data_IF_484107040994
#
_entry.id   IF_484107040994
#
_cell.length_a   1.000
_cell.length_b   1.000
_cell.length_c   1.000
_cell.angle_alpha   90.00
_cell.angle_beta   90.00
_cell.angle_gamma   90.00
#
_symmetry.space_group_name_H-M   'P 1'
#
loop_
_entity.id
_entity.type
_entity.pdbx_description
1 polymer ?
#
# COMPACT_ATOMS: atom_id res chain seq x y z
N UNK A 1 9.86 -31.97 -38.48
CA UNK A 1 8.63 -31.41 -37.93
C UNK A 1 8.05 -31.07 -36.90
N UNK A 2 9.07 -29.77 -36.17
CA UNK A 2 8.48 -29.09 -34.89
C UNK A 2 7.14 -29.31 -34.47
N UNK A 3 7.02 -30.04 -33.42
CA UNK A 3 5.34 -30.04 -33.08
C UNK A 3 5.07 -28.38 -32.64
N UNK A 4 4.21 -28.20 -33.28
CA UNK A 4 3.59 -26.77 -33.31
C UNK A 4 3.14 -26.69 -31.84
N UNK A 5 3.68 -26.66 -30.68
CA UNK A 5 2.94 -26.83 -29.17
C UNK A 5 1.67 -25.05 -29.17
N UNK A 6 -0.01 -25.33 -29.36
CA UNK A 6 -0.31 -24.58 -29.29
C UNK A 6 -0.30 -23.55 -28.62
N UNK A 7 -0.77 -22.06 -28.56
CA UNK A 7 -0.24 -20.72 -27.71
C UNK A 7 -1.34 -21.27 -26.27
N UNK A 8 -0.33 -21.04 -25.24
CA UNK A 8 -1.77 -21.21 -24.07
C UNK A 8 -1.95 -19.12 -24.18
N UNK A 9 -3.64 -19.85 -24.18
CA UNK A 9 -4.54 -18.18 -24.20
C UNK A 9 -5.15 -18.36 -22.32
N UNK A 10 -4.97 -16.87 -22.12
CA UNK A 10 -5.54 -16.59 -20.92
C UNK A 10 -6.74 -15.29 -21.31
N UNK A 11 -7.60 -15.47 -20.47
CA UNK A 11 -8.91 -14.49 -21.19
C UNK A 11 -9.71 -14.03 -19.44
N UNK A 12 -9.93 -13.15 -19.14
CA UNK A 12 -10.27 -12.09 -17.83
C UNK A 12 -11.90 -12.71 -18.33
N UNK A 13 -12.09 -13.28 -16.82
CA UNK A 13 -14.41 -13.78 -17.27
C UNK A 13 -14.73 -12.15 -16.56
N UNK A 14 -14.27 -11.54 -16.01
CA UNK A 14 -14.54 -10.58 -15.85
C UNK A 14 -14.53 -9.04 -16.53
N UNK A 15 -13.41 -9.16 -17.73
CA UNK A 15 -13.70 -8.35 -19.02
C UNK A 15 -14.71 -9.19 -19.85
N UNK A 16 -15.13 -10.52 -19.70
CA UNK A 16 -15.77 -10.67 -21.15
C UNK A 16 -17.38 -10.50 -20.56
N UNK A 17 -17.52 -10.65 -19.18
CA UNK A 17 -19.02 -10.06 -18.11
C UNK A 17 -19.13 -8.98 -18.73
N UNK A 18 -18.41 -8.00 -18.78
CA UNK A 18 -18.09 -6.13 -19.06
C UNK A 18 -18.38 -6.66 -20.09
N UNK A 19 -17.89 -6.96 -21.37
CA UNK A 19 -18.36 -6.90 -22.83
C UNK A 19 -19.66 -7.34 -22.97
N UNK A 20 -20.21 -8.74 -22.72
CA UNK A 20 -21.06 -9.41 -22.61
C UNK A 20 -22.62 -8.61 -22.29
N UNK A 21 -22.45 -7.28 -21.22
CA UNK A 21 -23.15 -7.16 -20.84
C UNK A 21 -23.40 -5.06 -21.61
N UNK A 22 -22.28 -5.12 -22.07
CA UNK A 22 -22.52 -3.49 -23.59
C UNK A 22 -23.28 -4.10 -24.51
N UNK A 23 -23.85 -3.03 -25.06
CA UNK A 23 -24.73 -2.91 -26.41
C UNK A 23 -23.95 -3.49 -27.56
N UNK A 24 -22.40 -3.15 -27.94
CA UNK A 24 -21.60 -3.16 -28.81
C UNK A 24 -21.94 -4.79 -29.43
N UNK A 25 -21.80 -5.12 -30.54
CA UNK A 25 -21.70 -6.34 -31.26
C UNK A 25 -20.46 -7.22 -31.44
N UNK A 26 -19.19 -6.29 -31.45
CA UNK A 26 -18.06 -6.50 -31.50
C UNK A 26 -17.13 -5.06 -31.10
N UNK A 27 -16.25 -5.54 -30.41
CA UNK A 27 -14.90 -4.77 -30.36
C UNK A 27 -13.88 -4.95 -30.49
N UNK A 28 -12.89 -4.12 -30.91
CA UNK A 28 -11.23 -4.59 -31.36
C UNK A 28 -10.53 -4.00 -29.68
N UNK A 29 -10.31 -5.42 -29.43
CA UNK A 29 -9.26 -5.38 -28.24
C UNK A 29 -7.70 -5.73 -28.39
N UNK A 30 -7.12 -5.83 -27.38
CA UNK A 30 -5.49 -5.81 -27.04
C UNK A 30 -5.37 -7.34 -26.95
N UNK A 31 -3.81 -8.20 -27.66
CA UNK A 31 -3.27 -9.29 -27.42
C UNK A 31 -1.61 -9.45 -26.98
N UNK A 32 -1.62 -9.43 -25.99
CA UNK A 32 -0.03 -9.57 -25.29
C UNK A 32 0.40 -10.74 -25.29
N UNK A 33 1.76 -11.32 -26.14
CA UNK A 33 2.31 -12.27 -26.37
C UNK A 33 4.07 -12.27 -25.87
N UNK A 34 4.25 -13.35 -25.25
CA UNK A 34 5.33 -13.28 -24.58
C UNK A 34 6.03 -14.15 -25.69
N UNK A 35 7.19 -13.78 -26.63
CA UNK A 35 8.45 -14.27 -27.25
C UNK A 35 8.45 -15.42 -27.06
N UNK A 36 8.85 -16.20 -27.50
CA UNK A 36 9.48 -17.50 -26.93
C UNK A 36 8.51 -18.49 -25.55
N UNK A 37 7.74 -17.88 -25.00
CA UNK A 37 6.80 -18.37 -23.69
C UNK A 37 5.65 -19.00 -24.68
N UNK A 38 5.11 -18.93 -25.30
CA UNK A 38 3.79 -18.94 -26.31
C UNK A 38 2.51 -18.42 -25.33
N UNK A 39 2.89 -17.87 -24.46
CA UNK A 39 1.96 -17.32 -23.77
C UNK A 39 1.09 -16.10 -23.84
N UNK A 40 -0.73 -15.82 -24.13
CA UNK A 40 -1.00 -14.71 -24.63
C UNK A 40 -2.19 -14.51 -23.85
N UNK A 41 -2.06 -13.16 -23.44
CA UNK A 41 -3.46 -12.81 -22.69
C UNK A 41 -4.29 -11.57 -23.54
N UNK A 42 -5.11 -12.12 -23.38
CA UNK A 42 -6.35 -11.81 -24.51
C UNK A 42 -7.06 -10.45 -23.27
N UNK A 43 -7.28 -9.18 -23.93
CA UNK A 43 -7.84 -7.54 -23.37
C UNK A 43 -8.85 -7.31 -23.94
N UNK A 44 -10.46 -6.56 -23.26
CA UNK A 44 -10.94 -5.79 -24.10
C UNK A 44 -10.43 -4.57 -24.18
N UNK A 45 -10.00 -4.37 -23.16
CA UNK A 45 -9.26 -3.05 -22.65
C UNK A 45 -7.26 -3.18 -22.55
N UNK A 46 -6.90 -2.02 -23.73
CA UNK A 46 -5.32 -1.60 -22.86
C UNK A 46 -5.01 -1.84 -21.73
N UNK A 47 -4.22 -3.15 -21.62
CA UNK A 47 -3.40 -3.10 -20.26
C UNK A 47 -2.05 -2.30 -20.19
N UNK A 48 -2.18 -0.99 -19.19
CA UNK A 48 -0.72 -0.74 -19.10
C UNK A 48 0.11 -1.39 -18.45
N UNK A 49 1.27 -0.98 -19.03
CA UNK A 49 2.59 -2.03 -18.85
C UNK A 49 2.93 -3.44 -18.83
N UNK A 50 2.36 -3.90 -20.05
CA UNK A 50 2.82 -4.92 -20.53
C UNK A 50 3.44 -5.23 -21.48
N UNK A 51 4.40 -6.16 -21.15
CA UNK A 51 5.84 -6.48 -22.19
C UNK A 51 5.81 -7.08 -22.60
N UNK A 52 4.78 -7.61 -23.56
CA UNK A 52 4.59 -8.67 -24.35
C UNK A 52 4.07 -8.23 -25.89
N UNK A 53 4.74 -8.56 -26.59
CA UNK A 53 4.70 -7.87 -27.98
C UNK A 53 3.40 -8.16 -27.96
N UNK A 54 2.20 -6.79 -28.73
CA UNK A 54 1.39 -6.36 -28.84
C UNK A 54 0.66 -6.81 -30.19
N UNK A 55 -0.48 -7.33 -30.18
CA UNK A 55 -1.32 -7.89 -31.43
C UNK A 55 -2.87 -7.33 -31.01
N UNK A 56 -4.04 -8.13 -31.81
CA UNK A 56 -4.94 -7.25 -32.27
C UNK A 56 -5.80 -8.65 -31.91
N UNK A 57 -6.87 -8.22 -30.67
CA UNK A 57 -8.10 -9.29 -31.06
C UNK A 57 -9.45 -8.51 -31.33
N UNK A 58 -9.83 -9.22 -31.49
CA UNK A 58 -11.45 -8.99 -32.23
C UNK A 58 -12.84 -9.87 -30.93
N UNK A 59 -13.13 -8.66 -30.22
CA UNK A 59 -14.55 -9.60 -29.37
C UNK A 59 -15.81 -9.53 -29.97
N UNK A 60 -16.46 -10.79 -30.20
CA UNK A 60 -17.91 -10.92 -30.95
C UNK A 60 -19.04 -11.52 -30.59
N UNK A 61 -20.24 -10.60 -29.96
CA UNK A 61 -21.31 -11.74 -30.07
C UNK A 61 -22.12 -12.63 -31.75
N UNK A 62 -21.10 -12.41 -32.67
CA UNK A 62 -21.64 -12.83 -33.34
C UNK A 62 -20.51 -13.70 -33.79
N UNK A 63 -20.50 -15.42 -34.49
CA UNK A 63 -19.52 -16.28 -35.07
C UNK A 63 -18.74 -15.65 -36.21
N UNK A 64 -17.72 -15.87 -36.09
CA UNK A 64 -16.80 -15.47 -37.32
C UNK A 64 -16.40 -15.62 -38.68
N UNK A 65 -17.50 -16.49 -38.77
CA UNK A 65 -18.89 -16.71 -40.03
C UNK A 65 -18.95 -15.47 -40.60
N UNK A 66 -19.67 -14.68 -39.75
CA UNK A 66 -20.25 -13.89 -40.04
C UNK A 66 -19.70 -12.19 -40.44
N UNK A 67 -18.18 -12.50 -40.71
CA UNK A 67 -16.91 -11.03 -40.70
C UNK A 67 -16.01 -11.80 -42.03
N UNK A 68 -16.16 -10.88 -43.30
CA UNK A 68 -14.87 -11.13 -44.49
C UNK A 68 -13.90 -10.48 -44.11
N UNK A 69 -12.71 -11.04 -44.49
CA UNK A 69 -11.49 -10.88 -44.44
C UNK A 69 -10.85 -9.47 -44.50
N UNK A 70 -11.81 -8.70 -44.87
CA UNK A 70 -11.22 -7.43 -44.58
C UNK A 70 -11.54 -6.48 -43.62
N UNK A 71 -12.43 -7.26 -42.53
CA UNK A 71 -12.97 -6.93 -40.73
C UNK A 71 -11.86 -7.39 -40.68
N UNK A 72 -10.99 -8.90 -40.58
CA UNK A 72 -10.64 -9.46 -39.95
C UNK A 72 -8.84 -8.74 -40.48
N UNK A 73 -8.93 -8.47 -40.85
CA UNK A 73 -7.10 -7.76 -41.26
C UNK A 73 -6.67 -7.06 -40.37
N UNK A 74 -4.99 -8.15 -39.63
CA UNK A 74 -4.51 -7.76 -38.73
C UNK A 74 -4.70 -8.12 -37.32
N UNK A 75 -6.04 -8.84 -37.45
CA UNK A 75 -6.70 -9.70 -36.00
C UNK A 75 -5.63 -10.90 -36.00
N UNK A 76 -4.95 -10.90 -34.89
CA UNK A 76 -4.73 -12.41 -34.32
C UNK A 76 -5.38 -13.18 -33.59
N UNK A 77 -6.20 -13.04 -33.01
CA UNK A 77 -7.15 -13.86 -32.33
C UNK A 77 -8.30 -13.18 -32.05
N UNK A 78 -9.62 -13.91 -32.31
CA UNK A 78 -11.29 -13.69 -32.24
C UNK A 78 -11.72 -14.44 -31.16
N UNK A 79 -12.58 -13.56 -30.64
CA UNK A 79 -13.34 -14.34 -29.30
C UNK A 79 -14.53 -13.99 -29.71
N UNK A 80 -15.46 -15.39 -29.72
CA UNK A 80 -17.23 -15.08 -29.90
C UNK A 80 -17.28 -15.96 -28.44
N UNK A 81 -18.57 -14.82 -28.02
CA UNK A 81 -19.50 -15.00 -26.64
C UNK A 81 -20.51 -15.16 -27.33
N UNK A 82 -20.80 -17.09 -27.70
CA UNK A 82 -21.93 -17.64 -27.75
C UNK A 82 -23.17 -17.84 -26.89
N UNK A 83 -23.30 -16.81 -25.57
CA UNK A 83 -24.64 -16.93 -24.91
C UNK A 83 -24.09 -17.76 -23.72
N UNK A 84 -23.24 -17.84 -23.12
CA UNK A 84 -22.56 -18.20 -22.24
C UNK A 84 -21.56 -19.57 -22.37
N UNK A 85 -21.20 -19.40 -23.81
CA UNK A 85 -20.25 -20.48 -23.95
C UNK A 85 -18.89 -19.56 -24.63
N UNK A 86 -17.46 -19.46 -24.31
CA UNK A 86 -16.61 -18.25 -25.46
C UNK A 86 -16.13 -19.49 -26.16
N UNK A 87 -15.67 -18.75 -27.53
CA UNK A 87 -14.68 -19.71 -28.15
C UNK A 87 -14.15 -19.01 -28.85
N UNK A 88 -12.39 -18.98 -28.74
CA UNK A 88 -11.58 -18.53 -28.94
C UNK A 88 -11.02 -19.05 -30.13
N UNK A 89 -10.18 -18.08 -31.37
CA UNK A 89 -9.31 -18.96 -32.44
C UNK A 89 -8.50 -17.46 -32.27
N UNK A 90 -7.43 -18.33 -33.17
CA UNK A 90 -6.23 -18.05 -33.42
C UNK A 90 -6.33 -18.06 -34.55
N UNK A 91 -5.54 -17.38 -35.47
CA UNK A 91 -4.90 -16.84 -37.16
C UNK A 91 -4.00 -17.30 -37.42
N UNK A 92 -3.75 -18.63 -38.08
CA UNK A 92 -2.00 -19.33 -38.32
C UNK A 92 -2.29 -19.41 -39.95
N UNK A 93 -1.54 -18.51 -40.23
CA UNK A 93 -1.18 -18.91 -41.92
C UNK A 93 -2.56 -18.85 -42.23
N UNK A 94 -3.19 -17.54 -42.52
CA UNK A 94 -4.74 -17.29 -42.49
C UNK A 94 -5.64 -17.78 -42.23
N UNK A 95 -5.36 -19.28 -41.54
CA UNK A 95 -6.65 -20.03 -41.13
C UNK A 95 -6.76 -20.03 -39.74
N UNK A 96 -7.92 -19.89 -39.57
CA UNK A 96 -8.27 -19.34 -38.16
C UNK A 96 -8.67 -20.73 -37.14
N UNK A 97 -8.23 -21.57 -36.46
CA UNK A 97 -8.21 -22.60 -35.53
C UNK A 97 -8.67 -22.33 -34.28
N UNK A 98 -9.97 -23.20 -34.08
CA UNK A 98 -9.98 -22.78 -32.32
C UNK A 98 -8.89 -23.10 -31.17
N UNK A 99 -8.80 -22.38 -30.27
CA UNK A 99 -7.85 -22.72 -29.13
C UNK A 99 -8.33 -23.27 -27.87
N UNK A 100 -7.87 -24.24 -27.04
CA UNK A 100 -8.51 -23.59 -25.48
C UNK A 100 -7.98 -22.72 -24.67
N UNK A 101 -9.12 -22.42 -23.84
CA UNK A 101 -8.65 -21.16 -22.97
C UNK A 101 -9.07 -21.21 -22.10
N UNK A 102 -8.30 -20.28 -20.91
CA UNK A 102 -7.62 -19.94 -19.67
C UNK A 102 -8.24 -19.03 -19.08
N UNK A 103 -9.47 -19.44 -18.18
CA UNK A 103 -9.66 -18.08 -17.57
C UNK A 103 -8.87 -17.83 -16.69
N UNK A 104 -8.85 -16.40 -16.18
CA UNK A 104 -8.04 -16.03 -15.53
C UNK A 104 -8.91 -15.99 -13.60
N UNK A 105 -8.19 -16.95 -13.03
CA UNK A 105 -8.87 -17.74 -11.84
C UNK A 105 -9.84 -16.64 -11.02
N UNK A 106 -11.06 -16.80 -10.80
CA UNK A 106 -12.06 -16.02 -10.02
C UNK A 106 -11.32 -15.96 -8.64
N UNK A 107 -11.87 -14.79 -8.06
CA UNK A 107 -11.36 -14.11 -6.70
C UNK A 107 -10.73 -15.17 -5.59
N UNK A 108 -11.91 -16.34 -5.51
CA UNK A 108 -12.08 -17.20 -4.60
C UNK A 108 -10.40 -18.13 -5.25
N UNK A 109 -9.55 -18.35 -6.07
CA UNK A 109 -9.02 -19.34 -6.63
C UNK A 109 -7.59 -18.45 -6.22
N UNK A 110 -7.33 -17.32 -6.75
CA UNK A 110 -6.50 -16.24 -6.54
C UNK A 110 -5.98 -16.33 -5.09
N UNK A 111 -6.76 -16.72 -4.22
CA UNK A 111 -6.36 -16.52 -2.60
C UNK A 111 -6.19 -17.85 -2.32
N UNK A 112 -6.16 -19.01 -2.85
CA UNK A 112 -6.39 -20.19 -2.74
C UNK A 112 -5.60 -20.91 -1.42
N UNK A 113 -4.17 -20.26 -1.54
CA UNK A 113 -2.82 -20.45 -0.71
C UNK A 113 -3.48 -19.96 0.85
N UNK A 114 -3.85 -18.78 0.62
CA UNK A 114 -4.71 -18.08 2.45
C UNK A 114 -5.55 -18.98 3.09
N UNK A 115 -6.25 -20.13 2.35
CA UNK A 115 -7.40 -20.51 2.61
C UNK A 115 -6.68 -21.53 4.09
N UNK A 116 -7.53 -21.67 4.97
CA UNK A 116 -7.29 -22.06 6.35
C UNK A 116 -6.04 -20.91 7.23
N UNK A 117 -6.03 -20.24 6.56
CA UNK A 117 -4.78 -19.24 7.81
C UNK A 117 -5.33 -18.16 7.82
N UNK A 118 -6.23 -17.01 6.42
CA UNK A 118 -7.04 -16.05 6.59
C UNK A 118 -7.49 -15.86 5.72
N UNK A 119 -9.36 -16.11 5.77
CA UNK A 119 -10.11 -16.65 4.78
C UNK A 119 -10.35 -15.19 3.72
N UNK A 120 -10.25 -15.11 2.72
CA UNK A 120 -10.71 -14.09 1.85
C UNK A 120 -12.13 -13.40 2.34
N UNK A 121 -13.03 -14.01 2.41
CA UNK A 121 -14.14 -13.32 2.77
C UNK A 121 -14.09 -12.41 4.03
N UNK A 122 -13.06 -12.63 5.15
CA UNK A 122 -13.03 -11.65 6.14
C UNK A 122 -12.31 -10.40 5.34
N UNK A 123 -11.32 -10.20 4.37
CA UNK A 123 -10.50 -9.11 4.07
C UNK A 123 -11.45 -8.31 2.88
N UNK A 124 -11.97 -9.11 2.01
CA UNK A 124 -12.65 -8.55 0.29
C UNK A 124 -13.77 -7.46 1.15
N UNK A 125 -14.18 -7.17 2.10
CA UNK A 125 -15.11 -6.35 2.95
C UNK A 125 -14.47 -5.48 3.53
N UNK A 126 -13.14 -5.69 3.77
CA UNK A 126 -12.42 -4.19 4.34
C UNK A 126 -12.03 -2.97 3.34
N UNK A 127 -11.77 -2.19 4.03
CA UNK A 127 -11.83 -0.52 3.60
C UNK A 127 -10.18 -0.21 4.58
N UNK A 128 -8.94 -0.17 3.65
CA UNK A 128 -7.45 0.69 4.27
C UNK A 128 -7.42 1.80 3.61
N UNK A 129 -7.24 2.90 4.50
CA UNK A 129 -7.42 4.11 4.07
C UNK A 129 -5.65 3.98 4.03
N UNK A 130 -4.72 4.53 3.06
CA UNK A 130 -2.95 4.79 3.15
C UNK A 130 -2.64 5.74 2.83
N UNK A 131 -1.85 6.77 3.81
CA UNK A 131 -1.76 8.31 3.40
C UNK A 131 -0.33 8.12 4.20
N UNK A 132 0.46 8.48 2.63
CA UNK A 132 1.85 8.22 2.05
C UNK A 132 2.32 7.36 1.50
N UNK A 133 2.66 6.80 0.15
CA UNK A 133 2.65 6.12 -0.59
C UNK A 133 4.38 5.72 -1.32
N UNK A 134 5.45 6.43 -0.55
CA UNK A 134 6.38 6.01 -0.31
C UNK A 134 7.30 4.96 -0.02
N UNK A 135 8.20 4.55 -0.01
CA UNK A 135 8.87 3.09 0.22
C UNK A 135 8.14 2.42 1.48
N UNK A 136 7.32 2.99 2.65
CA UNK A 136 6.39 2.07 3.40
C UNK A 136 5.34 1.68 3.01
N UNK A 137 3.99 2.94 2.58
CA UNK A 137 3.09 2.76 1.74
C UNK A 137 2.49 2.05 0.80
N UNK A 138 3.90 1.90 -0.03
CA UNK A 138 3.63 1.20 -1.12
C UNK A 138 3.79 -0.25 -0.92
N UNK A 139 4.84 -0.80 -0.31
CA UNK A 139 5.23 -1.73 0.00
C UNK A 139 3.66 -2.67 0.69
N UNK A 140 3.34 -1.68 1.99
CA UNK A 140 2.10 -2.16 2.44
C UNK A 140 1.17 -2.45 1.79
N UNK A 141 0.41 -1.69 0.68
CA UNK A 141 -0.66 -1.31 0.24
C UNK A 141 -0.81 -2.68 -1.20
N UNK A 142 0.73 -3.63 -1.30
CA UNK A 142 0.90 -4.35 -1.98
C UNK A 142 0.49 -5.61 -1.22
N UNK A 143 1.24 -5.38 -0.03
CA UNK A 143 1.17 -6.48 0.79
C UNK A 143 -0.57 -7.25 1.20
N UNK A 144 -0.83 -5.63 1.63
CA UNK A 144 -2.38 -6.06 2.09
C UNK A 144 -3.54 -6.30 0.74
N UNK A 145 -3.13 -5.90 -0.62
CA UNK A 145 -3.62 -6.26 -1.45
C UNK A 145 -3.62 -7.94 -2.01
N UNK A 146 -2.47 -8.77 -1.93
CA UNK A 146 -2.23 -9.86 -1.74
C UNK A 146 -2.79 -10.23 -0.51
N UNK A 147 -3.01 -9.80 0.26
CA UNK A 147 -3.88 -11.12 1.52
C UNK A 147 -5.12 -10.72 1.27
N UNK A 148 -5.52 -10.23 0.22
CA UNK A 148 -7.13 -9.74 -0.28
C UNK A 148 -7.76 -8.71 0.75
N UNK A 149 -7.21 -7.52 0.61
CA UNK A 149 -8.04 -6.42 0.99
C UNK A 149 -8.99 -5.85 -0.33
N UNK A 150 -10.11 -5.73 0.35
CA UNK A 150 -11.04 -5.53 -0.58
C UNK A 150 -11.03 -4.00 -1.31
N UNK A 151 -10.81 -2.99 -0.13
CA UNK A 151 -11.08 -1.68 -1.04
C UNK A 151 -9.57 -0.89 -0.24
N UNK A 152 -9.29 0.10 -0.71
CA UNK A 152 -8.22 1.42 -0.58
C UNK A 152 -8.17 2.48 -1.05
N UNK A 153 -8.43 3.33 -0.05
CA UNK A 153 -8.31 5.07 -0.21
C UNK A 153 -6.76 5.31 -0.39
N UNK A 154 -6.01 6.16 -1.30
CA UNK A 154 -4.92 5.79 -1.68
C UNK A 154 -4.66 7.37 -1.35
N UNK A 155 -3.88 8.40 -0.61
CA UNK A 155 -3.57 9.80 -0.58
C UNK A 155 -1.52 9.60 -0.23
N UNK A 156 -1.53 10.20 -2.20
CA UNK A 156 0.11 10.80 -2.14
C UNK A 156 0.05 11.88 -3.11
N UNK A 157 0.70 13.23 -2.99
CA UNK A 157 0.76 14.01 -4.28
C UNK A 157 1.42 14.58 -4.80
N UNK A 158 3.05 13.47 -4.28
CA UNK A 158 3.81 12.98 -5.29
C UNK A 158 4.24 12.44 -6.35
N UNK A 159 4.92 12.80 -7.16
CA UNK A 159 5.34 11.58 -8.17
C UNK A 159 6.53 10.92 -8.18
N UNK A 160 6.88 9.60 -9.16
CA UNK A 160 7.45 8.56 -9.02
C UNK A 160 9.37 9.38 -9.02
N UNK A 161 9.83 9.01 -8.82
CA UNK A 161 11.13 9.97 -9.18
C UNK A 161 12.26 8.60 -8.89
N UNK A 162 13.49 8.90 -9.95
CA UNK A 162 14.16 7.71 -10.05
C UNK A 162 15.29 7.25 -8.53
N UNK A 163 15.07 8.28 -7.52
CA UNK A 163 16.17 7.86 -6.53
C UNK A 163 14.78 7.16 -5.66
N UNK A 164 13.58 7.01 -6.13
CA UNK A 164 12.79 6.31 -5.19
C UNK A 164 12.88 4.28 -5.64
N UNK A 165 13.32 4.19 -6.86
CA UNK A 165 13.04 2.90 -7.08
C UNK A 165 14.02 1.69 -6.68
N UNK A 166 14.58 2.32 -6.00
CA UNK A 166 15.52 1.75 -4.97
C UNK A 166 15.11 1.14 -3.95
N UNK A 167 13.91 1.92 -3.09
CA UNK A 167 13.08 1.50 -2.26
C UNK A 167 10.98 0.87 -2.00
N UNK A 168 11.34 1.64 -3.75
CA UNK A 168 9.71 1.76 -3.83
C UNK A 168 8.92 0.64 -4.65
N UNK A 169 8.08 0.23 -4.49
CA UNK A 169 7.58 -0.75 -5.53
C UNK A 169 7.36 -1.08 -6.90
N UNK A 170 7.53 0.98 -7.43
CA UNK A 170 7.22 1.00 -8.39
C UNK A 170 8.52 0.32 -9.40
N UNK A 171 8.32 0.66 -10.58
CA UNK A 171 9.06 0.52 -11.96
C UNK A 171 10.30 2.05 -12.43
N UNK A 172 11.10 1.38 -13.41
CA UNK A 172 11.64 2.53 -14.57
C UNK A 172 10.18 2.80 -15.50
N UNK A 173 9.38 2.34 -15.16
CA UNK A 173 8.04 2.22 -16.24
C UNK A 173 7.23 3.33 -15.99
N UNK A 174 7.57 3.73 -14.28
CA UNK A 174 6.57 4.35 -13.38
C UNK A 174 6.98 5.90 -13.42
N UNK A 175 8.37 6.03 -13.59
CA UNK A 175 9.16 7.64 -13.78
C UNK A 175 8.64 9.00 -14.05
N UNK A 176 7.47 9.96 -13.38
CA UNK A 176 6.62 10.58 -13.55
C UNK A 176 5.30 10.73 -13.10
N UNK A 177 4.85 9.45 -13.26
CA UNK A 177 3.98 9.06 -12.94
C UNK A 177 3.18 9.77 -11.41
N UNK A 178 2.23 9.96 -11.52
CA UNK A 178 1.82 10.05 -9.81
C UNK A 178 1.69 9.30 -9.16
N UNK A 179 2.16 9.25 -7.88
CA UNK A 179 2.47 7.61 -6.98
C UNK A 179 1.33 7.17 -6.57
N UNK A 180 0.18 7.87 -6.34
CA UNK A 180 -1.29 7.39 -6.23
C UNK A 180 -1.62 6.09 -7.87
N UNK A 181 -1.22 6.69 -8.98
CA UNK A 181 -1.55 6.02 -10.66
C UNK A 181 -0.49 4.62 -10.29
N UNK A 182 0.51 4.78 -10.45
CA UNK A 182 1.19 3.49 -10.09
C UNK A 182 0.96 2.50 -9.05
N UNK A 183 0.52 3.35 -7.66
CA UNK A 183 0.17 2.06 -6.76
C UNK A 183 -0.83 1.27 -6.79
N UNK A 184 -1.99 1.83 -7.82
CA UNK A 184 -3.11 1.58 -8.07
C UNK A 184 -3.11 -0.05 -9.44
N UNK A 185 -1.89 0.70 -10.13
CA UNK A 185 -1.78 -0.40 -11.37
C UNK A 185 -0.95 -1.38 -10.76
N UNK A 186 0.09 -1.50 -9.54
CA UNK A 186 0.20 -2.19 -8.81
C UNK A 186 -0.32 -3.41 -8.04
N UNK A 187 -1.78 -2.84 -7.84
CA UNK A 187 -2.55 -3.12 -6.36
C UNK A 187 -3.54 -3.48 -7.62
N UNK A 188 -3.56 -3.43 -8.69
CA UNK A 188 -5.00 -4.21 -9.73
C UNK A 188 -3.99 -5.60 -10.11
N UNK A 189 -2.66 -5.27 -10.34
CA UNK A 189 -1.84 -6.22 -10.73
C UNK A 189 -1.42 -7.42 -9.86
N UNK A 190 -2.28 -7.07 -8.40
CA UNK A 190 -1.99 -8.17 -7.22
C UNK A 190 -3.38 -8.67 -7.17
N UNK A 191 -4.37 -7.63 -7.27
CA UNK A 191 -5.73 -8.22 -6.58
C UNK A 191 -6.50 -7.01 -7.76
N UNK A 192 -7.01 -7.82 -8.95
CA UNK A 192 -8.25 -6.76 -9.90
C UNK A 192 -9.16 -6.33 -9.04
N UNK A 193 -9.75 -7.43 -8.42
CA UNK A 193 -11.22 -7.22 -7.79
C UNK A 193 -10.90 -6.04 -6.10
N UNK A 194 -9.77 -5.31 -6.39
CA UNK A 194 -9.73 -4.74 -5.37
C UNK A 194 -10.54 -3.10 -5.67
N UNK A 195 -11.65 -2.70 -5.16
CA UNK A 195 -12.10 -1.30 -5.20
C UNK A 195 -10.73 0.06 -4.87
N UNK A 196 -11.00 0.75 -5.93
CA UNK A 196 -9.71 2.00 -5.49
C UNK A 196 -10.33 3.14 -5.73
N UNK A 197 -9.84 3.82 -4.64
CA UNK A 197 -10.07 5.58 -4.59
C UNK A 197 -8.29 6.08 -4.59
N UNK A 198 -8.52 7.03 -5.25
CA UNK A 198 -7.00 7.42 -5.97
C UNK A 198 -7.15 9.18 -5.22
N UNK A 199 -6.20 10.03 -4.05
CA UNK A 199 -6.35 11.04 -4.05
C UNK A 199 -5.02 11.92 -3.81
N UNK A 200 -4.91 12.77 -4.89
CA UNK A 200 -3.29 12.99 -5.29
C UNK A 200 -3.41 14.53 -4.80
N UNK A 201 -3.55 14.35 -3.21
CA UNK A 201 -3.60 15.97 -2.70
C UNK A 201 -2.83 15.26 -1.21
N UNK A 202 -2.33 16.54 -1.21
CA UNK A 202 -1.72 16.58 0.54
C UNK A 202 -2.53 16.51 1.42
N UNK A 203 -3.12 15.52 2.60
CA UNK A 203 -4.01 15.21 3.77
C UNK A 203 -4.06 16.52 4.44
N UNK A 204 -2.84 17.23 4.43
CA UNK A 204 -2.39 18.41 5.44
C UNK A 204 -3.71 19.53 4.68
N UNK A 205 -4.07 19.49 3.63
CA UNK A 205 -4.65 20.72 2.55
C UNK A 205 -6.57 20.57 2.85
N UNK A 206 -6.76 19.37 3.42
CA UNK A 206 -8.02 19.09 3.26
C UNK A 206 -8.59 17.99 4.51
N UNK A 207 -8.29 19.04 5.57
CA UNK A 207 -8.66 17.66 6.96
C UNK A 207 -10.52 17.46 6.77
N UNK A 208 -11.06 18.07 6.08
CA UNK A 208 -12.76 17.39 5.83
C UNK A 208 -12.42 16.12 5.31
N UNK A 209 -12.13 15.95 3.91
CA UNK A 209 -11.85 14.97 3.34
C UNK A 209 -10.91 14.02 4.07
N UNK A 210 -9.85 14.10 5.00
CA UNK A 210 -9.03 13.72 6.24
C UNK A 210 -9.93 12.50 6.88
N UNK A 211 -11.35 13.30 7.43
CA UNK A 211 -12.07 12.72 8.65
C UNK A 211 -13.55 11.94 7.55
N UNK A 212 -13.92 12.74 6.51
CA UNK A 212 -14.95 11.86 5.59
C UNK A 212 -14.27 10.70 5.12
N UNK A 213 -13.00 10.46 4.65
CA UNK A 213 -12.17 8.57 4.23
C UNK A 213 -11.98 8.54 6.00
N UNK A 214 -11.47 8.76 6.78
CA UNK A 214 -11.30 7.67 7.97
C UNK A 214 -12.30 7.02 8.59
N UNK A 215 -13.55 8.02 8.24
CA UNK A 215 -15.13 7.29 8.37
C UNK A 215 -15.22 6.22 7.94
N UNK A 216 -15.20 6.29 6.57
CA UNK A 216 -15.45 4.95 5.54
C UNK A 216 -14.16 3.68 6.09
N UNK A 217 -13.57 3.94 6.72
CA UNK A 217 -12.24 3.11 6.52
C UNK A 217 -12.21 2.28 7.91
N UNK A 218 -12.12 1.12 7.44
CA UNK A 218 -11.81 -0.15 9.02
C UNK A 218 -10.57 0.12 9.36
N UNK A 219 -9.32 0.61 9.17
CA UNK A 219 -8.19 0.77 9.17
C UNK A 219 -7.70 1.79 8.39
N UNK A 220 -6.53 2.79 9.21
CA UNK A 220 -5.66 3.71 8.67
C UNK A 220 -4.27 3.72 8.81
N UNK A 221 -3.75 3.39 7.74
CA UNK A 221 -2.02 3.51 7.78
C UNK A 221 -1.86 4.50 7.54
N UNK A 222 -0.74 5.31 8.67
CA UNK A 222 0.00 6.26 8.27
C UNK A 222 1.90 5.94 8.07
N UNK A 223 1.51 5.72 6.65
CA UNK A 223 2.93 6.07 6.47
C UNK A 223 3.70 6.99 5.89
N UNK A 224 3.42 8.11 6.73
CA UNK A 224 3.73 9.67 6.16
C UNK A 224 5.22 9.83 6.95
N UNK A 225 6.02 10.58 6.41
CA UNK A 225 7.87 11.16 6.81
C UNK A 225 7.42 12.60 7.72
N UNK A 226 6.26 13.15 8.10
CA UNK A 226 6.55 14.30 8.37
C UNK A 226 5.10 14.19 9.88
N UNK A 227 5.25 14.92 10.51
CA UNK A 227 4.45 15.30 11.81
C UNK A 227 3.33 15.81 11.73
N UNK A 228 2.88 16.84 11.13
CA UNK A 228 1.76 17.24 10.43
C UNK A 228 1.29 16.60 10.01
N UNK A 229 1.21 15.38 9.68
CA UNK A 229 0.17 14.55 9.07
C UNK A 229 -0.19 13.85 9.97
N UNK A 230 1.01 13.30 10.72
CA UNK A 230 1.04 12.04 11.99
C UNK A 230 -0.14 12.68 13.30
N UNK A 231 0.04 14.26 13.39
CA UNK A 231 -0.68 14.59 14.45
C UNK A 231 -2.31 14.85 13.96
N UNK A 232 -2.15 15.20 12.82
CA UNK A 232 -3.86 15.74 12.07
C UNK A 232 -4.62 14.20 11.80
N UNK A 233 -3.65 12.96 11.49
CA UNK A 233 -3.94 11.46 11.57
C UNK A 233 -5.01 11.70 12.26
N UNK A 234 -3.56 11.26 13.51
CA UNK A 234 -4.09 10.69 15.26
C UNK A 234 -4.98 11.37 15.56
N UNK A 235 -5.29 13.01 15.62
CA UNK A 235 -6.62 13.95 15.49
C UNK A 235 -7.57 13.24 15.21
N UNK A 236 -8.02 13.04 13.78
CA UNK A 236 -9.08 12.33 13.56
C UNK A 236 -9.40 11.11 13.74
N UNK A 237 -8.53 10.20 14.24
CA UNK A 237 -8.35 8.68 14.53
C UNK A 237 -9.22 8.75 16.09
N UNK A 238 -8.53 9.97 16.99
CA UNK A 238 -9.27 9.56 18.19
C UNK A 238 -10.30 10.35 18.03
N UNK A 239 -10.39 11.51 17.48
CA UNK A 239 -12.13 11.23 17.31
C UNK A 239 -13.47 10.30 16.84
N UNK A 240 -13.04 10.17 15.96
CA UNK A 240 -13.74 9.01 15.27
C UNK A 240 -13.70 7.35 15.85
N UNK A 241 -13.21 7.38 16.83
CA UNK A 241 -12.57 6.19 17.18
C UNK A 241 -12.26 4.94 16.37
N UNK A 242 -11.35 5.32 15.63
CA UNK A 242 -10.54 4.65 14.59
C UNK A 242 -9.39 4.12 15.14
N UNK A 243 -9.06 2.80 14.60
CA UNK A 243 -7.71 2.09 14.64
C UNK A 243 -6.91 2.64 13.43
N UNK A 244 -5.85 2.96 14.12
CA UNK A 244 -4.45 3.59 12.73
C UNK A 244 -2.98 2.77 13.64
N UNK A 245 -2.34 2.55 12.17
CA UNK A 245 -0.88 1.87 13.04
C UNK A 245 -0.15 3.24 11.81
N UNK A 246 0.36 3.34 12.70
CA UNK A 246 1.76 4.38 12.60
C UNK A 246 3.22 3.87 12.12
N UNK A 247 4.30 4.07 10.72
CA UNK A 247 5.49 3.06 10.85
C UNK A 247 6.36 4.45 10.59
N UNK A 248 7.64 4.47 10.85
CA UNK A 248 8.42 5.37 10.26
C UNK A 248 10.17 4.95 10.67
N UNK A 249 10.74 5.09 9.59
CA UNK A 249 12.21 4.33 10.06
C UNK A 249 13.17 5.84 10.76
N UNK A 250 13.69 5.62 11.81
CA UNK A 250 14.88 6.20 11.96
C UNK A 250 15.70 6.81 11.09
N UNK A 251 16.52 7.84 10.86
CA UNK A 251 17.66 8.40 10.12
C UNK A 251 18.74 6.96 9.60
N UNK A 252 18.86 7.26 9.05
CA UNK A 252 19.63 5.85 8.03
C UNK A 252 19.45 4.41 7.86
N UNK A 253 17.81 4.35 8.20
CA UNK A 253 17.26 2.76 8.84
C UNK A 253 17.91 2.27 9.38
N UNK A 254 18.81 2.69 10.59
CA UNK A 254 19.62 1.99 11.47
C UNK A 254 18.32 1.09 12.71
N UNK A 255 17.70 1.91 13.05
CA UNK A 255 16.36 0.84 13.19
C UNK A 255 14.63 1.33 12.08
N UNK A 256 13.94 1.06 13.29
CA UNK A 256 12.46 2.04 13.05
C UNK A 256 11.52 1.82 14.47
N UNK A 257 10.01 2.03 13.96
CA UNK A 257 9.24 1.62 15.25
C UNK A 257 7.71 1.70 14.13
N UNK A 258 6.80 1.65 14.95
CA UNK A 258 5.92 1.06 14.73
C UNK A 258 4.80 1.14 15.75
N UNK A 259 3.75 2.05 15.22
CA UNK A 259 2.93 2.38 16.95
C UNK A 259 1.34 1.96 16.42
N UNK A 260 1.03 1.63 17.05
CA UNK A 260 -0.72 0.85 16.66
C UNK A 260 -1.76 2.03 17.87
N UNK A 261 -2.58 2.97 17.24
CA UNK A 261 -3.31 3.40 18.07
C UNK A 261 -4.95 2.54 17.87
N UNK A 262 -5.39 2.36 19.15
CA UNK A 262 -6.87 1.91 19.60
C UNK A 262 -7.92 2.43 20.30
N UNK A 263 -9.38 2.88 19.64
CA UNK A 263 -9.69 3.28 20.68
C UNK A 263 -9.96 3.45 22.09
N UNK A 264 -9.61 4.44 22.48
CA UNK A 264 -9.50 4.46 24.06
C UNK A 264 -7.80 4.20 24.48
N UNK A 265 -7.12 3.86 23.66
CA UNK A 265 -5.83 3.64 24.17
C UNK A 265 -4.76 4.52 23.96
N UNK A 266 -3.71 4.81 23.96
CA UNK A 266 -2.56 5.85 23.88
C UNK A 266 -2.71 6.52 22.83
N UNK A 267 -2.66 7.57 22.37
CA UNK A 267 -2.54 8.78 21.40
C UNK A 267 -1.41 8.37 20.90
N UNK A 268 -1.03 9.18 19.40
CA UNK A 268 0.37 9.89 18.83
C UNK A 268 1.07 11.05 19.72
N UNK A 269 0.48 11.78 20.56
CA UNK A 269 0.61 12.78 21.56
C UNK A 269 1.76 11.64 22.92
N UNK A 270 0.26 10.92 23.15
CA UNK A 270 1.09 10.02 24.28
C UNK A 270 2.31 9.63 24.33
N UNK A 271 2.64 9.09 23.06
CA UNK A 271 3.13 8.44 22.31
C UNK A 271 4.88 9.49 22.23
N UNK A 272 4.91 10.78 21.86
CA UNK A 272 5.82 11.50 22.16
C UNK A 272 6.18 12.10 23.50
N UNK A 273 4.99 12.37 24.40
CA UNK A 273 5.28 12.57 25.59
C UNK A 273 5.50 11.35 26.98
N UNK A 274 5.54 10.35 26.29
CA UNK A 274 6.36 8.98 27.01
C UNK A 274 7.84 8.91 26.35
N UNK A 275 8.71 10.41 25.51
CA UNK A 275 9.82 9.72 25.38
C UNK A 275 10.51 8.98 24.28
N UNK A 276 9.55 8.22 24.12
CA UNK A 276 9.77 6.74 23.05
C UNK A 276 10.46 7.26 21.63
N UNK A 277 9.83 8.51 21.10
CA UNK A 277 10.35 9.16 20.14
C UNK A 277 10.34 10.89 20.11
N UNK A 278 11.41 11.19 19.58
CA UNK A 278 11.65 12.37 19.33
C UNK A 278 11.46 13.06 18.08
N UNK A 279 10.64 13.83 17.31
CA UNK A 279 10.60 14.08 15.77
C UNK A 279 11.82 14.80 15.63
N UNK A 280 12.37 15.51 16.51
CA UNK A 280 13.38 16.86 16.16
C UNK A 280 14.94 16.16 15.63
N UNK A 281 14.88 14.48 16.60
CA UNK A 281 16.08 14.20 16.23
C UNK A 281 16.04 12.73 15.25
N UNK A 282 14.99 12.20 15.51
CA UNK A 282 14.87 11.04 14.82
C UNK A 282 14.35 11.16 13.41
N UNK A 283 14.21 12.09 12.67
CA UNK A 283 13.52 12.54 11.30
C UNK A 283 13.92 13.56 10.60
N UNK A 284 15.53 13.10 9.52
CA UNK A 284 15.66 14.53 8.80
C UNK A 284 15.83 13.55 7.22
N UNK A 285 14.40 14.27 6.55
CA UNK A 285 14.18 13.76 5.22
C UNK A 285 14.90 14.62 4.37
N UNK A 286 14.87 15.74 4.44
CA UNK A 286 15.67 16.85 3.58
C UNK A 286 17.07 18.03 4.25
N UNK A 287 17.73 17.77 3.23
CA UNK A 287 19.20 18.42 3.97
C UNK A 287 18.35 20.28 4.25
N UNK A 288 17.72 20.66 2.77
CA UNK A 288 17.54 22.46 3.11
C UNK A 288 16.35 22.49 4.19
N UNK A 289 15.34 21.81 3.79
CA UNK A 289 14.08 21.96 5.22
C UNK A 289 15.33 21.73 6.68
N UNK A 290 15.89 20.93 6.90
CA UNK A 290 16.32 20.68 8.24
C UNK A 290 17.27 21.55 8.35
N UNK A 291 17.95 22.16 7.48
CA UNK A 291 19.20 23.52 7.36
C UNK A 291 18.51 24.66 7.79
N UNK A 292 17.48 25.00 7.65
CA UNK A 292 16.13 25.84 7.58
C UNK A 292 15.50 25.84 8.96
N UNK A 293 15.37 24.76 9.67
CA UNK A 293 14.83 24.57 10.81
C UNK A 293 16.11 24.57 11.94
N UNK A 294 17.22 24.77 11.51
CA UNK A 294 18.10 24.55 12.42
C UNK A 294 18.66 23.32 12.97
N UNK A 295 17.81 21.99 12.67
CA UNK A 295 18.09 21.03 12.65
C UNK A 295 19.00 20.43 12.59
N UNK A 296 20.05 20.74 11.30
CA UNK A 296 21.50 20.25 10.68
C UNK A 296 21.91 21.98 10.59
N UNK A 297 23.40 22.40 11.61
CA UNK A 297 23.72 23.45 11.48
C UNK A 297 24.72 23.81 10.24
N UNK A 298 24.11 24.92 10.10
CA UNK A 298 24.71 26.06 8.85
C UNK A 298 25.90 25.80 8.37
N UNK A 299 26.93 25.70 9.60
CA UNK A 299 28.14 24.80 8.81
C UNK A 299 28.67 23.77 8.52
N UNK A 300 27.80 22.71 8.70
CA UNK A 300 27.81 20.95 8.78
C UNK A 300 28.18 21.33 7.05
N UNK A 301 29.35 20.54 6.66
CA UNK A 301 29.62 20.26 5.34
C UNK A 301 28.74 19.45 4.92
N UNK A 302 28.16 19.65 3.14
CA UNK A 302 27.24 18.60 2.03
C UNK A 302 27.37 17.25 2.81
N UNK A 303 28.68 16.34 2.92
CA UNK A 303 28.87 15.32 3.25
C UNK A 303 27.68 15.18 4.30
N UNK A 304 28.45 15.77 5.34
CA UNK A 304 27.66 15.69 6.57
C UNK A 304 26.49 15.58 6.83
N UNK A 305 25.64 16.91 5.89
CA UNK A 305 24.17 17.27 6.51
C UNK A 305 23.76 16.03 5.08
N UNK A 306 24.25 15.42 4.06
CA UNK A 306 23.41 13.98 3.44
C UNK A 306 23.87 13.04 3.98
N UNK A 307 24.80 12.71 5.13
CA UNK A 307 24.45 11.38 6.07
C UNK A 307 23.72 11.96 7.36
N UNK A 308 23.16 12.82 7.77
CA UNK A 308 22.37 13.03 8.33
C UNK A 308 20.89 12.65 7.60
N UNK A 309 20.46 12.54 6.30
CA UNK A 309 19.33 12.50 6.03
C UNK A 309 18.62 11.06 5.55
N UNK A 310 17.24 11.19 6.02
CA UNK A 310 17.21 9.69 6.07
C UNK A 310 17.30 8.67 4.32
N UNK A 311 18.27 8.43 4.29
CA UNK A 311 18.61 7.47 3.54
C UNK A 311 18.98 5.97 4.20
N UNK A 312 18.19 5.01 3.57
CA UNK A 312 18.27 3.41 4.07
C UNK A 312 17.91 2.34 2.44
N UNK A 313 18.49 1.15 3.00
CA UNK A 313 18.25 -0.08 2.34
C UNK A 313 16.54 -0.45 2.14
N UNK A 314 15.93 -0.94 0.88
CA UNK A 314 14.84 -1.20 1.17
C UNK A 314 14.63 -2.47 2.27
N UNK A 315 15.92 -2.99 2.03
CA UNK A 315 16.08 -4.61 3.09
C UNK A 315 15.85 -4.20 4.48
N UNK A 316 16.13 -2.65 5.13
CA UNK A 316 16.35 -2.44 6.12
C UNK A 316 14.84 -1.85 6.50
N UNK A 317 13.70 -1.69 5.64
CA UNK A 317 12.43 -0.69 5.54
C UNK A 317 11.24 -1.98 5.62
N UNK A 318 11.57 -3.46 5.04
CA UNK A 318 10.95 -4.09 5.03
C UNK A 318 10.34 -4.62 5.83
N UNK A 319 11.39 -4.84 7.28
CA UNK A 319 10.45 -5.44 8.22
C UNK A 319 9.46 -4.91 9.20
N UNK A 320 9.53 -3.32 8.78
CA UNK A 320 9.04 -2.35 9.22
C UNK A 320 7.98 -2.43 8.83
N UNK A 321 7.29 -2.34 7.59
CA UNK A 321 6.60 -2.79 6.43
C UNK A 321 5.85 -3.78 6.82
N UNK A 322 6.65 -5.03 6.94
CA UNK A 322 6.05 -6.26 7.53
C UNK A 322 5.06 -6.22 8.82
N UNK A 323 5.86 -5.86 9.63
CA UNK A 323 5.06 -5.37 11.02
C UNK A 323 3.92 -4.69 11.17
N UNK A 324 3.86 -3.95 10.40
CA UNK A 324 2.75 -2.79 9.96
C UNK A 324 1.45 -3.74 9.54
N UNK A 325 2.20 -4.25 8.24
CA UNK A 325 1.10 -5.54 7.43
C UNK A 325 0.42 -6.64 8.34
N UNK A 326 1.25 -7.28 9.34
CA UNK A 326 1.29 -7.85 10.61
C UNK A 326 0.19 -7.75 11.16
N UNK A 327 0.28 -6.14 11.51
CA UNK A 327 -0.66 -5.50 12.67
C UNK A 327 -1.89 -5.35 11.94
N UNK A 328 -2.18 -5.04 10.92
CA UNK A 328 -3.01 -4.70 10.11
C UNK A 328 -3.93 -5.97 9.76
N UNK A 329 -3.52 -6.86 8.97
CA UNK A 329 -4.00 -7.99 9.14
C UNK A 329 -4.82 -8.44 10.18
N UNK A 330 -4.26 -8.55 12.05
CA UNK A 330 -4.67 -8.65 12.92
C UNK A 330 -6.04 -7.91 13.30
N UNK A 331 -5.71 -6.67 12.89
CA UNK A 331 -6.42 -5.68 13.59
C UNK A 331 -7.93 -6.02 12.38
N UNK A 332 -7.61 -5.99 10.79
CA UNK A 332 -8.84 -6.07 9.79
C UNK A 332 -9.58 -7.51 10.73
N UNK A 333 -9.01 -8.85 10.65
CA UNK A 333 -9.77 -10.01 11.28
C UNK A 333 -9.99 -10.33 12.33
N UNK A 334 -9.80 -8.76 13.42
CA UNK A 334 -10.14 -9.04 14.79
C UNK A 334 -11.41 -9.63 15.18
N UNK A 335 -11.55 -10.65 15.94
CA UNK A 335 -13.04 -10.86 16.26
C UNK A 335 -13.33 -12.27 15.26
N UNK A 336 -12.76 -12.44 14.06
CA UNK A 336 -12.94 -13.58 13.55
C UNK A 336 -12.63 -14.67 13.48
N UNK A 337 -13.01 -15.84 13.25
CA UNK A 337 -12.41 -17.50 13.18
C UNK A 337 -11.35 -17.29 12.03
N UNK A 338 -9.91 -16.87 12.13
CA UNK A 338 -9.29 -16.86 11.40
C UNK A 338 -7.79 -17.72 11.94
N UNK A 339 -6.76 -18.09 11.05
CA UNK A 339 -5.67 -18.89 11.84
C UNK A 339 -4.68 -17.63 12.53
N UNK A 340 -4.80 -16.81 12.11
CA UNK A 340 -3.65 -15.57 12.75
C UNK A 340 -4.51 -15.16 14.14
N UNK A 341 -5.11 -15.51 14.76
CA UNK A 341 -5.99 -15.34 15.48
C UNK A 341 -5.31 -15.35 17.05
N UNK A 342 -4.19 -16.07 16.84
CA UNK A 342 -3.04 -16.50 18.02
C UNK A 342 -2.22 -14.85 18.26
N UNK A 343 -1.86 -14.34 16.72
CA UNK A 343 -1.63 -13.27 16.70
C UNK A 343 -2.09 -11.83 18.17
N UNK A 344 -3.07 -12.15 18.64
CA UNK A 344 -3.96 -11.38 19.10
C UNK A 344 -3.13 -11.26 20.59
N UNK A 345 -2.72 -12.86 20.65
CA UNK A 345 -2.25 -12.77 22.22
C UNK A 345 -0.71 -12.45 22.15
N UNK A 346 -0.23 -12.19 21.40
CA UNK A 346 1.52 -11.63 20.87
C UNK A 346 1.30 -10.61 20.91
N UNK A 347 0.49 -10.21 20.23
CA UNK A 347 0.67 -8.77 19.27
C UNK A 347 0.46 -7.82 20.32
N UNK A 348 0.60 -7.77 21.60
CA UNK A 348 -0.23 -6.82 22.22
C UNK A 348 -0.05 -5.79 23.03
N UNK A 349 1.35 -5.04 22.12
CA UNK A 349 2.01 -3.77 22.98
C UNK A 349 0.66 -2.81 21.89
N UNK A 350 1.55 -1.47 22.20
CA UNK A 350 0.86 -0.41 21.39
C UNK A 350 2.18 0.04 20.42
N UNK A 351 3.73 -0.22 20.82
CA UNK A 351 4.53 0.17 20.09
C UNK A 351 5.49 -0.81 19.75
N UNK A 352 6.10 -0.97 19.01
CA UNK A 352 6.89 -1.82 18.10
C UNK A 352 8.28 -1.35 17.96
N UNK A 353 9.46 -1.62 17.99
CA UNK A 353 10.60 -1.11 17.75
C UNK A 353 11.37 -2.46 17.29
N UNK A 354 11.90 -1.82 16.29
CA UNK A 354 12.82 -2.35 15.34
C UNK A 354 14.38 -1.52 15.82
N UNK A 355 15.37 -2.80 15.78
CA UNK A 355 17.03 -2.39 16.30
C UNK A 355 16.99 -3.48 15.34
N UNK A 356 17.79 -2.36 13.84
CA UNK A 356 18.14 -2.86 12.66
C UNK A 356 20.10 -3.19 12.90
N UNK A 357 20.85 -2.37 13.05
CA UNK A 357 21.72 -2.16 13.12
C UNK A 357 22.55 -1.23 14.50
N UNK A 358 23.67 -1.36 14.70
CA UNK A 358 24.54 -0.52 15.92
C UNK A 358 25.49 0.48 15.47
N UNK A 359 24.74 1.41 14.82
CA UNK A 359 25.10 2.83 14.43
C UNK A 359 24.98 3.64 15.72
N UNK A 360 24.23 4.66 15.45
CA UNK A 360 24.31 6.10 16.48
C UNK A 360 23.26 5.31 17.58
N UNK A 361 21.99 5.47 17.46
CA UNK A 361 20.78 4.98 18.35
C UNK A 361 21.56 3.64 19.28
N UNK A 362 21.62 2.50 18.32
CA UNK A 362 22.12 1.62 18.86
C UNK A 362 23.65 1.00 18.98
N UNK A 363 24.52 1.86 19.10
CA UNK A 363 25.74 1.80 18.96
C UNK A 363 26.14 1.19 20.29
N UNK A 364 25.72 1.77 21.67
CA UNK A 364 26.29 1.04 22.67
C UNK A 364 25.67 -0.35 23.24
N UNK A 365 24.79 -0.92 22.34
CA UNK A 365 23.85 -2.24 22.59
C UNK A 365 24.90 -3.36 22.49
N UNK A 366 25.57 -3.74 23.69
CA UNK A 366 26.24 -4.63 23.38
C UNK A 366 25.12 -6.35 23.40
N UNK A 367 25.81 -7.77 22.75
CA UNK A 367 25.16 -8.82 22.55
C UNK A 367 24.83 -8.99 24.27
N UNK A 368 23.73 -9.64 24.71
CA UNK A 368 23.27 -10.08 26.03
C UNK A 368 24.18 -10.79 26.59
N UNK A 369 25.11 -10.91 27.68
CA UNK A 369 26.12 -11.41 28.42
C UNK A 369 25.42 -13.05 28.64
N UNK A 370 25.96 -13.85 28.63
CA UNK A 370 25.66 -15.17 29.02
C UNK A 370 24.46 -15.64 28.43
N UNK A 371 24.06 -15.33 27.10
CA UNK A 371 22.95 -15.84 25.85
C UNK A 371 23.86 -15.91 25.03
N UNK A 372 24.39 -16.96 24.74
CA UNK A 372 24.86 -17.56 24.07
C UNK A 372 24.67 -17.28 22.20
N UNK A 373 24.82 -16.43 21.66
CA UNK A 373 24.32 -15.75 20.53
C UNK A 373 23.22 -15.08 20.32
N UNK A 374 22.41 -14.77 21.35
CA UNK A 374 21.14 -13.42 20.70
C UNK A 374 22.05 -12.29 20.70
N UNK A 375 21.53 -11.90 19.53
CA UNK A 375 21.84 -10.19 19.06
C UNK A 375 20.56 -10.04 19.81
N UNK A 376 21.22 -8.04 20.19
CA UNK A 376 20.10 -7.20 20.43
C UNK A 376 19.82 -6.05 18.92
N UNK A 377 20.26 -7.06 18.05
CA UNK A 377 20.05 -5.84 16.89
C UNK A 377 19.11 -7.10 16.09
N UNK A 378 18.74 -6.84 15.02
CA UNK A 378 17.73 -7.57 14.12
C UNK A 378 16.34 -8.05 14.91
N UNK A 379 15.84 -7.13 15.97
CA UNK A 379 15.04 -7.73 16.79
C UNK A 379 13.99 -6.50 16.86
N UNK A 380 12.90 -7.23 17.17
CA UNK A 380 11.37 -6.15 17.46
C UNK A 380 11.67 -6.36 19.49
N UNK A 381 11.39 -5.02 19.89
CA UNK A 381 11.25 -4.67 20.79
C UNK A 381 9.85 -4.05 20.97
N UNK A 382 8.69 -5.04 22.06
CA UNK A 382 7.63 -4.25 22.44
C UNK A 382 7.73 -3.26 23.64
N UNK A 383 6.45 -2.67 23.61
CA UNK A 383 6.43 -1.59 24.80
C UNK A 383 5.13 -0.95 24.99
N UNK A 384 4.23 -0.71 26.11
CA UNK A 384 2.91 -0.59 26.13
C UNK A 384 3.29 0.68 26.48
N UNK A 385 2.73 1.81 25.78
CA UNK A 385 2.54 3.31 25.83
C UNK A 385 1.61 3.92 26.99
N UNK A 386 1.99 4.25 28.37
CA UNK A 386 1.37 5.08 29.01
C UNK A 386 0.30 6.06 28.06
N UNK A 387 -1.24 5.99 28.63
CA UNK A 387 -1.63 6.77 28.61
C UNK A 387 -1.58 7.87 29.21
N UNK A 388 -1.33 9.15 28.87
CA UNK A 388 -1.76 10.82 29.52
C UNK A 388 -3.10 10.86 29.81
N UNK A 389 -3.04 11.53 31.23
CA UNK A 389 -4.75 11.64 31.57
C UNK A 389 -4.84 13.36 31.40
N UNK A 390 -3.35 14.03 31.08
CA UNK A 390 -3.70 15.05 30.69
C UNK A 390 -3.28 15.37 29.06
N UNK A 391 -2.89 14.38 28.44
CA UNK A 391 -2.58 14.39 27.05
C UNK A 391 -4.09 15.59 26.24
N UNK A 392 -3.43 16.41 25.44
CA UNK A 392 -4.38 17.58 24.70
C UNK A 392 -5.04 16.75 23.55
N UNK A 393 -4.88 15.74 23.24
CA UNK A 393 -5.26 15.00 22.35
C UNK A 393 -6.46 14.19 22.91
N UNK A 394 -6.05 13.14 23.90
CA UNK A 394 -6.85 12.28 23.84
C UNK A 394 -7.40 12.21 25.52
N UNK A 395 -6.98 13.28 26.37
CA UNK A 395 -7.57 13.26 27.45
C UNK A 395 -9.32 13.38 27.56
N UNK A 396 -9.97 13.31 29.03
CA UNK A 396 -11.26 13.18 29.01
C UNK A 396 -11.71 14.83 29.07
N UNK A 397 -10.36 15.36 29.34
CA UNK A 397 -10.54 17.43 30.05
C UNK A 397 -11.22 17.85 28.42
N UNK A 398 -10.75 17.05 27.30
CA UNK A 398 -10.67 17.87 26.33
C UNK A 398 -12.30 17.76 25.54
N UNK A 399 -12.54 16.09 25.56
CA UNK A 399 -13.95 15.71 25.45
C UNK A 399 -15.04 16.88 25.80
N UNK A 400 -14.74 17.37 26.98
CA UNK A 400 -15.75 18.11 27.48
C UNK A 400 -15.97 19.93 27.07
N UNK A 401 -14.61 20.14 26.41
CA UNK A 401 -14.55 21.84 26.05
C UNK A 401 -15.27 21.71 24.60
N UNK A 402 -15.53 20.45 23.84
CA UNK A 402 -15.54 20.65 22.36
C UNK A 402 -17.37 20.56 22.68
N UNK A 403 -18.15 20.94 23.32
CA UNK A 403 -19.34 20.95 23.39
C UNK A 403 -19.95 22.04 22.37
N UNK A 404 -18.87 23.45 22.66
CA UNK A 404 -19.03 24.65 22.18
C UNK A 404 -18.33 25.15 21.56
N UNK A 405 -17.17 24.84 21.14
CA UNK A 405 -16.55 25.72 19.93
C UNK A 405 -16.44 24.74 18.44
N UNK A 406 -16.58 24.55 17.48
CA UNK A 406 -15.78 24.43 16.61
C UNK A 406 -14.49 24.77 15.84
N UNK A 407 -13.47 23.82 16.06
CA UNK A 407 -12.22 23.89 16.01
C UNK A 407 -12.05 23.87 14.63
N UNK A 408 -11.68 24.75 14.12
CA UNK A 408 -11.70 25.25 12.31
C UNK A 408 -10.16 25.00 12.23
N UNK A 409 -8.84 24.73 12.91
CA UNK A 409 -7.64 24.37 12.94
C UNK A 409 -7.74 22.83 13.37
N UNK A 410 -7.00 22.33 12.40
CA UNK A 410 -6.13 21.36 13.39
C UNK A 410 -5.35 21.24 13.96
N UNK A 411 -4.15 20.35 15.31
CA UNK A 411 -3.95 20.26 16.25
C UNK A 411 -2.44 20.82 15.92
N UNK A 412 -2.01 20.44 13.71
CA UNK A 412 -0.77 20.87 13.59
C UNK A 412 -0.70 22.36 12.97
N UNK A 413 -1.28 22.75 13.01
CA UNK A 413 -1.83 24.11 13.19
C UNK A 413 -1.58 25.29 14.26
N UNK A 414 -1.56 24.44 15.26
CA UNK A 414 -1.76 24.80 16.57
C UNK A 414 -0.19 24.98 17.39
N UNK A 415 0.53 23.95 16.67
CA UNK A 415 2.05 23.88 17.36
C UNK A 415 2.73 24.67 16.45
N UNK A 416 2.47 25.46 15.44
CA UNK A 416 3.23 26.21 14.93
C UNK A 416 3.23 27.52 15.66
N UNK A 417 4.59 27.74 16.89
CA UNK A 417 4.54 28.72 17.52
C UNK A 417 4.73 27.93 19.30
N UNK A 418 4.18 26.55 19.34
CA UNK A 418 4.75 26.28 20.31
C UNK A 418 6.16 25.39 20.48
N UNK A 419 6.66 26.45 21.09
CA UNK A 419 8.35 25.30 21.98
C UNK A 419 8.04 24.22 22.48
N UNK A 420 8.13 23.22 21.72
CA UNK A 420 7.38 21.42 22.13
C UNK A 420 8.46 21.56 23.64
N UNK A 421 9.64 22.30 23.59
CA UNK A 421 10.33 22.23 25.24
C UNK A 421 9.59 22.42 26.25
N UNK A 422 8.89 23.10 26.21
CA UNK A 422 7.75 23.70 27.39
C UNK A 422 6.45 22.93 27.15
N UNK A 423 6.42 21.45 26.59
CA UNK A 423 5.55 20.47 26.41
C UNK A 423 6.49 18.87 27.34
N UNK A 424 7.50 19.16 27.13
CA UNK A 424 8.28 17.91 27.53
C UNK A 424 9.00 18.61 29.12
#
# INVERSE_FOLDING_TARGET
>A
MEDYKASIIYLSGEEMESFSNQSETAVLGHSYEWEGERVVHLHVHPVLHSYGAQGKVMFSKSSIENYDSSQLTGVSYFVYDNVGSIEVFECIEDKWQKRDVNFIPSHQELYSRNKGILEINILEKKRVMIVGLGSFGSQIAIELAKAGVGSFSLFDFDRVELHNLARHTCTINDLGRLKTDAIYDAIKGKNPYANIEKYPIDINDDLQLLNEEIAKSDLVICATDNNKSRFNISEALVKQQHTGIFGRAVTRAEGGDVFRYRPGGPCYCCLIGAGFYDPNIDEITDVVSARRDGRIPAYASEEDANAMVQVGLSADIEPICNMMVKLSLMELSRGSNSGIKCLESELVYDYYMWANRRERRHASWAPLPNAANRPTILRWYGARIPKDDQCPLCSKKQMILEEGQEFEKGLGDNLEGVDINELL
#
